data_IF_642527302697
#
_entry.id   IF_642527302697
#
_cell.length_a   1.000
_cell.length_b   1.000
_cell.length_c   1.000
_cell.angle_alpha   90.00
_cell.angle_beta   90.00
_cell.angle_gamma   90.00
#
_symmetry.space_group_name_H-M   'P 1'
#
loop_
_entity.id
_entity.type
_entity.pdbx_description
1 polymer ?
#
# COMPACT_ATOMS: atom_id res chain seq x y z
N UNK A 1 9.89 -41.81 12.34
CA UNK A 1 10.98 -40.82 11.98
C UNK A 1 9.80 -39.98 11.46
N UNK A 2 9.93 -38.80 12.49
CA UNK A 2 8.59 -37.73 12.24
C UNK A 2 9.79 -36.88 11.76
N UNK A 3 9.32 -35.92 10.14
CA UNK A 3 9.93 -35.40 9.87
C UNK A 3 9.55 -33.96 10.41
N UNK A 4 10.08 -33.08 10.87
CA UNK A 4 10.23 -31.88 11.00
C UNK A 4 10.56 -30.99 10.26
N UNK A 5 9.38 -30.28 9.43
CA UNK A 5 9.52 -29.77 8.43
C UNK A 5 10.47 -28.12 9.15
N UNK A 6 11.65 -27.73 8.57
CA UNK A 6 12.03 -26.37 9.01
C UNK A 6 11.22 -25.22 8.98
N UNK A 7 11.29 -24.86 10.05
CA UNK A 7 9.91 -23.64 10.55
C UNK A 7 10.50 -22.60 9.89
N UNK A 8 10.43 -22.05 8.49
CA UNK A 8 10.41 -20.48 8.07
C UNK A 8 10.59 -19.64 9.12
N UNK A 9 12.03 -18.69 9.49
CA UNK A 9 11.86 -17.90 10.58
C UNK A 9 10.66 -16.94 10.39
N UNK A 10 10.28 -16.48 11.47
CA UNK A 10 9.33 -15.76 11.43
C UNK A 10 9.32 -14.50 10.67
N UNK A 11 8.91 -13.95 9.16
CA UNK A 11 9.14 -12.74 8.60
C UNK A 11 8.63 -11.91 9.37
N UNK A 12 9.37 -10.67 9.98
CA UNK A 12 9.26 -9.84 10.60
C UNK A 12 9.69 -8.93 9.60
N UNK A 13 9.03 -7.07 9.96
CA UNK A 13 9.21 -6.02 9.05
C UNK A 13 8.91 -5.10 10.33
N UNK A 14 9.69 -4.80 10.54
CA UNK A 14 9.61 -3.10 11.63
C UNK A 14 8.80 -2.18 10.67
N UNK A 15 8.56 -0.95 11.47
CA UNK A 15 8.35 -0.65 12.66
C UNK A 15 6.87 -1.97 12.94
N UNK A 16 6.97 -2.13 13.72
CA UNK A 16 6.25 -2.68 15.14
C UNK A 16 5.02 -2.10 15.89
N UNK A 17 3.90 -3.05 15.57
CA UNK A 17 3.10 -2.45 16.67
C UNK A 17 3.22 -2.47 18.44
N UNK A 18 2.97 -1.71 19.32
CA UNK A 18 1.61 -0.63 19.43
C UNK A 18 2.58 0.39 18.80
N UNK A 19 2.08 1.07 17.41
CA UNK A 19 3.01 2.39 17.11
C UNK A 19 2.76 3.72 18.15
N UNK A 20 3.61 4.65 17.23
CA UNK A 20 3.92 5.80 18.01
C UNK A 20 3.59 6.56 16.53
N UNK A 21 3.77 7.96 17.08
CA UNK A 21 3.55 8.82 15.67
C UNK A 21 4.62 8.45 14.79
N UNK A 22 5.70 8.65 15.39
CA UNK A 22 7.35 8.55 14.61
C UNK A 22 7.35 7.52 13.55
N UNK A 23 7.20 5.93 14.46
CA UNK A 23 6.88 4.75 13.67
C UNK A 23 5.78 4.58 13.19
N UNK A 24 4.45 5.18 12.61
CA UNK A 24 3.40 5.33 12.07
C UNK A 24 3.84 5.70 10.88
N UNK A 25 4.42 7.17 11.20
CA UNK A 25 5.23 7.51 9.68
C UNK A 25 5.87 6.99 8.90
N UNK A 26 6.97 6.44 9.66
CA UNK A 26 8.15 5.28 9.50
C UNK A 26 7.11 4.34 7.98
N UNK A 27 6.26 3.49 9.11
CA UNK A 27 5.29 2.57 8.33
C UNK A 27 4.65 3.08 6.96
N UNK A 28 3.70 3.90 7.08
CA UNK A 28 3.24 4.95 5.94
C UNK A 28 4.37 5.11 4.72
N UNK A 29 5.34 5.69 4.89
CA UNK A 29 6.63 5.40 4.06
C UNK A 29 7.26 4.48 3.44
N UNK A 30 7.22 3.74 4.12
CA UNK A 30 7.74 1.95 3.96
C UNK A 30 6.69 1.48 3.25
N UNK A 31 5.15 1.82 2.75
CA UNK A 31 4.71 1.25 2.59
C UNK A 31 4.06 1.93 0.94
N UNK A 32 4.17 3.41 0.85
CA UNK A 32 4.49 4.38 -0.22
C UNK A 32 5.57 3.75 -1.04
N UNK A 33 6.57 3.47 -0.70
CA UNK A 33 7.74 3.09 -1.32
C UNK A 33 7.60 1.99 -1.74
N UNK A 34 6.98 1.17 -1.46
CA UNK A 34 6.83 -0.50 -1.89
C UNK A 34 6.06 -0.59 -3.13
N UNK A 35 4.64 0.32 -2.24
CA UNK A 35 3.68 0.59 -3.87
C UNK A 35 4.32 1.04 -4.71
N UNK A 36 5.39 1.95 -4.64
CA UNK A 36 5.72 2.82 -6.01
C UNK A 36 7.13 1.87 -6.80
N UNK A 37 7.59 1.20 -6.38
CA UNK A 37 8.13 -0.20 -7.41
C UNK A 37 7.09 -0.75 -7.86
N UNK A 38 5.46 -1.16 -7.82
CA UNK A 38 4.94 -1.71 -8.72
C UNK A 38 5.80 -2.96 -8.96
N UNK A 39 5.80 -3.60 -8.21
CA UNK A 39 6.15 -5.15 -7.91
C UNK A 39 5.62 -5.80 -7.07
N UNK A 40 4.87 -6.79 -7.62
CA UNK A 40 3.77 -7.60 -6.69
C UNK A 40 4.23 -8.56 -6.21
N UNK A 41 5.34 -9.19 -6.20
CA UNK A 41 6.05 -9.97 -5.02
C UNK A 41 6.97 -9.17 -4.06
N UNK A 42 7.08 -8.09 -4.21
CA UNK A 42 7.75 -7.18 -3.60
C UNK A 42 6.75 -6.76 -2.48
N UNK A 43 5.80 -6.09 -2.98
CA UNK A 43 4.29 -5.71 -2.21
C UNK A 43 4.09 -6.86 -1.14
N UNK A 44 3.83 -7.86 -1.42
CA UNK A 44 2.57 -9.25 -1.12
C UNK A 44 3.70 -9.29 0.18
N UNK A 45 4.85 -9.52 0.36
CA UNK A 45 5.54 -9.49 1.25
C UNK A 45 5.36 -8.89 2.79
N UNK A 46 4.45 -7.55 2.72
CA UNK A 46 4.48 -7.08 3.69
C UNK A 46 3.13 -7.45 4.64
N UNK A 47 2.13 -8.61 3.56
CA UNK A 47 0.91 -8.79 4.28
C UNK A 47 1.37 -10.49 4.41
N UNK A 48 0.40 -10.71 5.69
CA UNK A 48 0.80 -12.28 6.23
C UNK A 48 0.14 -13.29 4.72
N UNK A 49 0.67 -14.67 5.62
CA UNK A 49 0.43 -15.60 4.24
C UNK A 49 -1.15 -15.40 3.88
N UNK A 50 -2.29 -15.40 4.84
CA UNK A 50 -3.38 -15.18 5.33
C UNK A 50 -4.30 -13.60 5.24
N UNK A 51 -3.73 -12.97 4.69
CA UNK A 51 -3.96 -11.48 4.85
C UNK A 51 -5.28 -11.78 3.95
N UNK A 52 -6.22 -10.40 4.88
CA UNK A 52 -7.39 -10.03 4.44
C UNK A 52 -7.52 -8.75 3.45
N UNK A 53 -8.33 -8.94 2.32
CA UNK A 53 -8.14 -7.85 1.80
C UNK A 53 -9.71 -7.30 1.30
N UNK A 54 -10.33 -6.19 1.37
CA UNK A 54 -11.21 -5.76 0.64
C UNK A 54 -10.58 -3.99 -0.17
N UNK A 55 -10.65 -4.10 -1.60
CA UNK A 55 -9.95 -3.52 -2.65
C UNK A 55 -11.26 -2.81 -3.39
N UNK A 56 -12.07 -1.61 -3.27
CA UNK A 56 -12.87 -1.61 -3.87
C UNK A 56 -14.28 -2.69 -3.14
N UNK A 57 -14.74 -3.52 -4.62
CA UNK A 57 -15.83 -4.08 -5.04
C UNK A 57 -14.80 -5.93 -4.38
N UNK A 58 -13.91 -5.45 -4.39
CA UNK A 58 -12.95 -6.87 -4.16
C UNK A 58 -12.17 -7.35 -3.60
N UNK A 59 -12.43 -8.83 -3.04
CA UNK A 59 -12.01 -9.36 -1.45
C UNK A 59 -11.16 -10.24 -1.98
N UNK A 60 -9.85 -10.39 -1.60
CA UNK A 60 -8.92 -10.71 -1.62
C UNK A 60 -8.34 -11.90 -0.27
N UNK A 61 -7.86 -12.57 -0.87
CA UNK A 61 -7.24 -13.31 0.44
C UNK A 61 -5.88 -14.56 0.31
N UNK A 62 -4.85 -13.87 0.96
CA UNK A 62 -3.37 -14.67 1.19
C UNK A 62 -2.82 -13.51 0.17
N UNK A 63 -1.01 -13.88 0.18
CA UNK A 63 -0.41 -13.49 -0.85
C UNK A 63 -0.39 -14.01 -2.31
N UNK A 64 -0.53 -15.10 -2.47
CA UNK A 64 -0.86 -15.51 -3.79
C UNK A 64 -2.16 -14.52 -4.81
N UNK A 65 -3.33 -14.15 -4.32
CA UNK A 65 -4.13 -13.37 -4.59
C UNK A 65 -3.79 -11.99 -4.54
N UNK A 66 -2.89 -11.53 -3.74
CA UNK A 66 -2.92 -10.15 -3.51
C UNK A 66 -1.58 -9.56 -4.82
N UNK A 67 -0.54 -11.01 -5.20
CA UNK A 67 -0.21 -10.87 -5.99
C UNK A 67 -0.58 -10.82 -7.56
N UNK A 68 -1.85 -11.51 -7.76
CA UNK A 68 -2.20 -11.60 -8.50
C UNK A 68 -3.02 -10.51 -9.10
N UNK A 69 -3.77 -9.66 -7.84
CA UNK A 69 -4.17 -8.28 -8.06
C UNK A 69 -3.30 -7.39 -8.34
N UNK A 70 -2.23 -7.67 -7.86
CA UNK A 70 -1.05 -6.39 -7.90
C UNK A 70 -0.44 -6.04 -9.38
N UNK A 71 -0.41 -7.36 -9.72
CA UNK A 71 -0.51 -8.15 -11.19
C UNK A 71 -0.90 -6.85 -12.57
N UNK A 72 -2.56 -7.62 -12.14
CA UNK A 72 -3.58 -7.01 -13.01
C UNK A 72 -3.19 -5.53 -13.05
N UNK A 73 -3.32 -4.99 -11.57
CA UNK A 73 -3.25 -3.76 -11.11
C UNK A 73 -2.64 -2.66 -12.26
N UNK A 74 -1.17 -3.11 -12.48
CA UNK A 74 -0.21 -2.94 -12.66
C UNK A 74 0.16 -2.81 -14.32
N UNK A 75 -0.57 -4.14 -14.80
CA UNK A 75 -0.99 -3.96 -16.11
C UNK A 75 -1.47 -3.33 -16.68
N UNK A 76 -2.82 -2.46 -16.01
CA UNK A 76 -3.94 -1.67 -16.47
C UNK A 76 -3.46 0.26 -15.94
N UNK A 77 -2.83 0.02 -14.74
CA UNK A 77 -2.51 1.30 -14.00
C UNK A 77 -0.99 2.05 -14.50
N UNK A 78 -0.97 2.02 -15.68
CA UNK A 78 0.55 2.93 -16.44
C UNK A 78 1.07 3.90 -15.73
N UNK A 79 2.63 4.49 -15.54
CA UNK A 79 2.90 5.51 -14.41
C UNK A 79 2.48 5.72 -13.23
N UNK A 80 2.42 4.34 -12.70
CA UNK A 80 1.63 4.73 -11.62
C UNK A 80 2.53 5.40 -10.58
N UNK A 81 2.19 6.61 -9.93
CA UNK A 81 2.85 7.38 -9.05
C UNK A 81 1.67 7.40 -7.58
N UNK A 82 2.40 6.94 -6.62
CA UNK A 82 1.61 7.11 -5.19
C UNK A 82 2.21 8.29 -4.13
N UNK A 83 1.22 8.50 -3.37
CA UNK A 83 1.07 9.20 -2.21
C UNK A 83 0.22 8.98 -1.07
N UNK A 84 1.13 8.58 -0.58
CA UNK A 84 0.14 8.13 0.87
C UNK A 84 -0.07 9.49 2.24
N UNK A 85 -0.44 9.51 3.29
CA UNK A 85 -0.36 10.23 4.39
C UNK A 85 -1.26 9.64 5.36
N UNK A 86 -0.81 9.76 6.58
CA UNK A 86 -1.36 8.99 8.27
C UNK A 86 -2.65 10.04 8.34
N UNK A 87 -3.38 9.61 8.54
CA UNK A 87 -4.70 9.89 8.84
C UNK A 87 -4.76 9.75 10.60
N UNK A 88 -4.46 8.12 11.03
CA UNK A 88 -4.61 8.40 12.58
C UNK A 88 -3.97 6.99 12.83
N UNK A 89 -3.77 7.01 13.78
CA UNK A 89 -3.14 5.10 14.30
C UNK A 89 -3.97 5.15 15.90
N UNK A 90 -3.69 3.74 16.08
CA UNK A 90 -4.20 3.17 17.48
C UNK A 90 -3.77 1.94 17.69
N UNK A 91 -2.58 1.88 18.18
CA UNK A 91 -2.17 0.46 18.98
C UNK A 91 -1.53 -0.35 17.39
N UNK A 92 -2.35 -1.54 16.82
CA UNK A 92 -1.81 -2.11 15.63
C UNK A 92 -2.70 -1.82 14.91
N UNK A 93 -3.40 -0.42 14.45
CA UNK A 93 -4.07 -0.32 13.63
C UNK A 93 -3.89 1.54 12.58
N UNK A 94 -3.61 1.49 11.55
CA UNK A 94 -3.91 2.72 11.17
C UNK A 94 -4.74 3.39 9.78
N UNK A 95 -5.20 4.15 9.95
CA UNK A 95 -6.10 4.92 8.77
C UNK A 95 -5.17 5.44 7.74
N UNK A 96 -5.15 5.63 6.50
CA UNK A 96 -4.04 6.07 6.12
C UNK A 96 -5.35 6.73 4.60
N UNK A 97 -4.80 8.31 3.92
CA UNK A 97 -5.09 8.85 3.32
C UNK A 97 -4.70 8.66 2.27
N UNK A 98 -4.24 8.55 0.87
CA UNK A 98 -3.79 8.66 -0.25
C UNK A 98 -3.83 8.77 -1.40
N UNK A 99 -3.26 9.53 -2.44
CA UNK A 99 -3.72 9.28 -3.94
C UNK A 99 -2.54 9.06 -4.84
N UNK A 100 -3.09 8.46 -6.03
CA UNK A 100 -2.40 8.32 -7.09
C UNK A 100 -2.32 8.86 -8.39
N UNK A 101 -0.95 9.05 -9.09
CA UNK A 101 -1.91 9.20 -10.30
C UNK A 101 -1.74 8.30 -11.69
N UNK A 102 -1.94 7.93 -12.28
CA UNK A 102 -1.40 6.75 -13.85
C UNK A 102 -2.61 7.14 -14.96
N UNK A 103 -2.12 6.69 -16.00
CA UNK A 103 -2.90 6.61 -17.10
C UNK A 103 -3.38 5.54 -17.62
N UNK A 104 -4.67 5.29 -18.34
CA UNK A 104 -4.54 3.87 -19.17
C UNK A 104 -3.86 3.86 -20.42
N UNK A 105 -4.47 2.67 -21.25
CA UNK A 105 -3.56 2.41 -22.48
C UNK A 105 -3.78 2.87 -23.56
N UNK A 106 -5.27 4.09 -23.27
CA UNK A 106 -5.57 5.16 -24.32
C UNK A 106 -5.06 5.92 -23.80
N UNK A 107 -4.21 6.52 -22.83
CA UNK A 107 -3.45 7.85 -22.64
C UNK A 107 -4.19 8.84 -21.60
N UNK A 108 -5.60 8.44 -21.43
CA UNK A 108 -6.40 8.95 -19.97
C UNK A 108 -5.60 8.64 -18.79
N UNK A 109 -5.13 10.00 -18.22
CA UNK A 109 -4.90 10.10 -17.04
C UNK A 109 -5.97 10.18 -16.01
N UNK A 110 -6.24 9.62 -15.33
CA UNK A 110 -6.57 9.65 -13.69
C UNK A 110 -5.76 10.15 -12.18
N UNK A 111 -6.40 10.98 -11.34
CA UNK A 111 -6.06 10.62 -10.23
C UNK A 111 -6.93 9.96 -9.27
N UNK A 112 -6.35 9.03 -8.73
CA UNK A 112 -7.38 8.21 -7.64
C UNK A 112 -6.94 8.71 -6.51
N UNK A 113 -8.28 8.77 -5.78
CA UNK A 113 -8.32 9.33 -4.29
C UNK A 113 -8.90 7.81 -3.33
N UNK A 114 -8.02 8.51 -2.65
CA UNK A 114 -8.52 6.93 -1.15
C UNK A 114 -8.09 6.82 -0.02
N UNK A 115 -9.21 6.24 0.82
CA UNK A 115 -8.73 5.89 2.24
C UNK A 115 -8.70 4.41 2.02
N UNK A 116 -7.66 4.38 3.31
CA UNK A 116 -7.09 2.79 3.48
C UNK A 116 -7.05 2.62 4.87
N UNK A 117 -7.48 0.96 5.41
CA UNK A 117 -7.75 0.74 6.81
C UNK A 117 -6.71 -1.03 7.44
N UNK A 118 -5.47 -0.51 7.97
CA UNK A 118 -4.59 -1.12 8.02
C UNK A 118 -4.86 -1.88 9.66
N UNK A 119 -4.68 -3.35 9.52
CA UNK A 119 -4.59 -3.85 10.65
C UNK A 119 -3.13 -5.21 11.04
N UNK A 120 -2.21 -4.54 11.81
CA UNK A 120 -0.96 -5.64 11.83
C UNK A 120 -0.92 -6.39 12.91
N UNK A 121 0.17 -7.87 12.30
CA UNK A 121 0.61 -8.25 13.52
C UNK A 121 1.58 -8.32 14.23
N UNK A 122 1.91 -8.69 15.31
CA UNK A 122 3.29 -8.35 16.38
C UNK A 122 4.22 -8.03 15.76
N UNK A 123 4.43 -9.07 14.49
CA UNK A 123 5.93 -8.58 13.62
C UNK A 123 5.84 -8.03 12.84
N UNK A 124 5.05 -7.05 12.43
CA UNK A 124 4.60 -5.68 12.11
C UNK A 124 3.83 -6.06 10.24
N UNK A 125 3.81 -7.25 9.98
CA UNK A 125 2.92 -7.79 8.97
C UNK A 125 1.44 -7.44 8.70
N UNK A 126 1.08 -7.10 7.65
CA UNK A 126 -0.36 -6.38 7.60
C UNK A 126 -1.36 -8.13 7.45
N UNK A 127 -2.33 -8.40 8.81
CA UNK A 127 -3.10 -9.07 8.62
C UNK A 127 -4.94 -8.64 7.80
N UNK A 128 -4.98 -7.79 7.79
CA UNK A 128 -5.83 -6.79 7.36
C UNK A 128 -5.70 -5.45 6.41
N UNK A 129 -6.55 -5.37 5.45
CA UNK A 129 -6.35 -4.01 4.45
C UNK A 129 -7.66 -3.87 3.72
N UNK A 130 -8.06 -3.07 4.43
CA UNK A 130 -9.55 -2.47 3.62
C UNK A 130 -9.68 -0.79 2.72
N UNK A 131 -9.70 -0.92 1.84
CA UNK A 131 -9.25 0.41 0.84
C UNK A 131 -10.67 0.38 0.09
N UNK A 132 -10.65 1.82 -0.10
CA UNK A 132 -12.10 2.53 -0.96
C UNK A 132 -11.26 3.98 -1.55
N UNK A 133 -11.44 3.66 -3.20
CA UNK A 133 -10.67 4.40 -4.03
C UNK A 133 -11.73 5.05 -5.09
N UNK A 134 -11.56 6.11 -5.32
CA UNK A 134 -12.41 7.13 -6.31
C UNK A 134 -11.44 7.40 -7.50
N UNK A 135 -11.62 7.30 -8.34
CA UNK A 135 -10.57 7.74 -9.77
C UNK A 135 -11.65 9.01 -10.23
N UNK A 136 -10.80 9.97 -10.38
CA UNK A 136 -10.74 11.25 -11.15
C UNK A 136 -10.45 11.48 -12.22
N UNK A 137 -10.75 11.43 -13.88
CA UNK A 137 -10.17 11.87 -14.79
C UNK A 137 -9.46 13.59 -14.43
N UNK A 138 -8.13 12.92 -15.14
CA UNK A 138 -7.52 14.52 -15.30
C UNK A 138 -6.69 14.56 -16.02
N UNK A 139 -6.60 15.76 -16.70
CA UNK A 139 -5.52 16.62 -18.03
C UNK A 139 -4.20 15.66 -17.62
N UNK A 140 -3.29 15.23 -18.65
CA UNK A 140 -1.45 15.23 -18.17
C UNK A 140 -1.29 17.17 -17.32
N UNK A 141 -1.72 17.98 -18.08
CA UNK A 141 -1.45 18.97 -16.99
C UNK A 141 -1.71 19.38 -16.08
N UNK A 142 -2.46 18.79 -15.28
CA UNK A 142 -3.06 18.24 -13.80
C UNK A 142 -2.17 17.71 -13.06
N UNK A 143 -1.21 16.71 -13.58
CA UNK A 143 -0.24 16.19 -12.77
C UNK A 143 0.46 16.83 -11.74
N UNK A 144 0.68 15.82 -10.77
CA UNK A 144 1.61 16.67 -9.50
C UNK A 144 2.40 15.53 -9.45
N UNK A 145 2.67 14.41 -9.63
CA UNK A 145 3.91 13.18 -9.24
C UNK A 145 4.31 12.88 -10.38
N UNK A 146 5.81 12.57 -10.39
CA UNK A 146 6.71 12.33 -11.43
C UNK A 146 7.63 11.67 -11.27
N UNK A 147 7.45 10.66 -9.96
CA UNK A 147 8.32 9.28 -9.38
C UNK A 147 8.07 9.20 -7.89
N UNK A 148 9.03 8.52 -6.96
CA UNK A 148 9.42 8.24 -5.92
C UNK A 148 9.07 9.84 -5.07
N UNK A 149 8.32 9.69 -3.57
CA UNK A 149 8.52 10.78 -3.22
C UNK A 149 10.20 10.95 -2.66
N UNK A 150 10.55 12.24 -2.73
CA UNK A 150 11.94 12.39 -2.06
C UNK A 150 11.86 12.43 -0.78
N UNK A 151 13.24 12.15 -0.41
CA UNK A 151 13.02 12.08 1.34
C UNK A 151 12.82 13.21 1.94
N UNK A 152 13.52 14.27 1.31
CA UNK A 152 13.28 15.65 2.22
C UNK A 152 11.58 16.15 2.43
N UNK A 153 10.84 15.02 1.79
CA UNK A 153 9.63 15.15 1.72
C UNK A 153 8.63 14.04 2.36
N UNK A 154 9.80 13.44 3.10
CA UNK A 154 8.82 12.13 3.87
C UNK A 154 8.07 12.79 4.89
N UNK A 155 6.98 12.55 5.31
CA UNK A 155 5.92 12.58 6.19
C UNK A 155 5.27 13.80 5.96
N UNK A 156 5.40 14.57 4.64
CA UNK A 156 5.01 15.71 4.41
C UNK A 156 3.35 15.02 3.92
N UNK A 157 2.13 16.05 4.27
CA UNK A 157 0.91 15.63 3.98
C UNK A 157 0.55 16.19 2.35
N UNK A 158 -0.11 15.40 1.96
CA UNK A 158 -0.95 15.22 0.86
C UNK A 158 -1.65 16.68 0.58
N UNK A 159 -1.21 17.04 -0.59
CA UNK A 159 -2.44 18.38 -0.72
C UNK A 159 -4.23 17.97 -1.70
N UNK A 160 -4.60 19.17 -0.73
CA UNK A 160 -5.84 18.50 -0.56
C UNK A 160 -6.95 18.31 -1.88
N UNK A 161 -6.78 19.16 -2.76
CA UNK A 161 -7.04 19.75 -4.27
C UNK A 161 -6.50 20.36 -5.14
#
# INVERSE_FOLDING_TARGET
MTGSSPAVPPESRPPFPPFTLETALQKVQAAEDAWNTRDPEKVSLAYTPDSQWRNRDLHIVGRDQIVEFLTAKWERELDYVLRKSLWGFRENRMAVRFQYEWHDAQGQWYRSYGNELWQFTPEGLMARREASINDVAIEESQRRYFGPRPQEEYGRDIELW
#
